data_IF_894467008772
#
_entry.id   IF_894467008772
#
_cell.length_a   1.000
_cell.length_b   1.000
_cell.length_c   1.000
_cell.angle_alpha   90.00
_cell.angle_beta   90.00
_cell.angle_gamma   90.00
#
_symmetry.space_group_name_H-M   'P 1'
#
loop_
_entity.id
_entity.type
_entity.pdbx_description
1 polymer ?
#
# COMPACT_ATOMS: atom_id res chain seq x y z
N UNK A 1 10.74 11.19 -79.07
CA UNK A 1 9.67 11.83 -78.51
C UNK A 1 9.59 10.38 -77.00
N UNK A 2 10.06 10.83 -75.68
CA UNK A 2 9.77 10.33 -74.29
C UNK A 2 9.85 10.92 -73.08
N UNK A 3 9.07 11.18 -72.67
CA UNK A 3 8.86 12.17 -71.37
C UNK A 3 9.14 11.28 -70.39
N UNK A 4 9.64 12.20 -69.40
CA UNK A 4 9.76 10.99 -68.13
C UNK A 4 8.42 11.35 -67.40
N UNK A 5 8.22 10.32 -66.59
CA UNK A 5 6.68 10.23 -65.77
C UNK A 5 7.18 11.19 -64.42
N UNK A 6 5.68 11.50 -64.27
CA UNK A 6 6.45 12.54 -62.45
C UNK A 6 6.72 11.53 -61.29
N UNK A 7 6.99 12.21 -60.66
CA UNK A 7 7.10 11.64 -59.09
C UNK A 7 6.32 11.49 -58.42
N UNK A 8 6.21 10.25 -57.40
CA UNK A 8 5.30 9.77 -56.20
C UNK A 8 5.18 10.52 -55.45
N UNK A 9 5.26 12.10 -55.56
CA UNK A 9 5.62 13.12 -54.67
C UNK A 9 4.38 13.20 -53.57
N UNK A 10 3.07 13.17 -53.62
CA UNK A 10 1.95 12.99 -52.35
C UNK A 10 2.39 11.81 -51.78
N UNK A 11 2.44 10.70 -52.00
CA UNK A 11 2.61 9.56 -51.52
C UNK A 11 3.93 9.42 -50.06
N UNK A 12 4.64 10.04 -50.89
CA UNK A 12 5.91 10.14 -49.95
C UNK A 12 5.73 11.01 -48.32
N UNK A 13 5.14 12.12 -48.41
CA UNK A 13 4.79 13.28 -47.67
C UNK A 13 3.82 12.45 -46.48
N UNK A 14 2.30 11.58 -47.17
CA UNK A 14 1.45 11.11 -46.20
C UNK A 14 2.20 10.27 -45.39
N UNK A 15 3.00 9.37 -45.85
CA UNK A 15 3.75 8.39 -45.40
C UNK A 15 4.76 8.94 -44.22
N UNK A 16 5.25 10.09 -44.98
CA UNK A 16 6.42 10.93 -43.56
C UNK A 16 5.79 11.34 -42.36
N UNK A 17 4.27 11.42 -42.55
CA UNK A 17 3.35 11.81 -41.54
C UNK A 17 3.01 10.95 -40.77
N UNK A 18 2.28 10.14 -41.39
CA UNK A 18 1.52 8.61 -41.01
C UNK A 18 2.26 7.90 -40.01
N UNK A 19 3.24 7.31 -40.64
CA UNK A 19 4.36 6.26 -40.33
C UNK A 19 5.15 6.22 -39.11
N UNK A 20 5.33 7.74 -39.14
CA UNK A 20 5.72 8.26 -37.53
C UNK A 20 4.36 8.42 -36.08
N UNK A 21 3.35 8.69 -37.06
CA UNK A 21 2.08 8.51 -35.97
C UNK A 21 1.59 7.33 -35.94
N UNK A 22 1.53 6.12 -36.70
CA UNK A 22 1.57 4.94 -36.51
C UNK A 22 2.32 4.36 -35.71
N UNK A 23 3.67 4.53 -35.95
CA UNK A 23 5.12 4.24 -35.03
C UNK A 23 4.59 4.62 -33.21
N UNK A 24 4.23 5.98 -33.40
CA UNK A 24 4.10 6.64 -31.78
C UNK A 24 2.67 5.54 -31.29
N UNK A 25 1.90 5.48 -32.17
CA UNK A 25 1.02 5.02 -31.33
C UNK A 25 1.24 3.28 -31.15
N UNK A 26 1.91 3.17 -32.14
CA UNK A 26 2.16 1.17 -31.67
C UNK A 26 3.55 1.50 -30.60
N UNK A 27 4.36 2.03 -30.28
CA UNK A 27 5.31 2.23 -29.58
C UNK A 27 4.29 2.82 -28.06
N UNK A 28 3.55 3.33 -27.81
CA UNK A 28 2.93 3.54 -26.45
C UNK A 28 1.86 2.37 -26.39
N UNK A 29 0.88 1.92 -27.58
CA UNK A 29 0.17 0.65 -27.44
C UNK A 29 1.33 -0.45 -26.77
N UNK A 30 2.72 -0.84 -27.17
CA UNK A 30 3.12 -1.98 -26.43
C UNK A 30 3.72 -1.71 -25.20
N UNK A 31 3.87 -0.32 -24.83
CA UNK A 31 4.57 -0.34 -23.58
C UNK A 31 3.32 -0.74 -22.29
N UNK A 32 1.89 -0.03 -22.39
CA UNK A 32 0.52 -0.74 -22.13
C UNK A 32 0.36 -1.74 -22.03
N UNK A 33 0.17 -2.79 -23.16
CA UNK A 33 0.12 -4.18 -23.63
C UNK A 33 1.45 -4.33 -22.54
N UNK A 34 2.24 -4.39 -22.55
CA UNK A 34 3.53 -5.32 -22.02
C UNK A 34 3.20 -5.01 -20.23
N UNK A 35 2.58 -4.15 -19.74
CA UNK A 35 2.35 -3.57 -18.43
C UNK A 35 1.35 -4.33 -18.16
N UNK A 36 -0.06 -4.40 -19.21
CA UNK A 36 -1.00 -5.15 -18.36
C UNK A 36 -0.91 -7.07 -18.77
N UNK A 37 0.39 -7.49 -19.59
CA UNK A 37 0.66 -8.78 -19.71
C UNK A 37 1.38 -9.20 -18.21
N UNK A 38 2.28 -8.38 -17.72
CA UNK A 38 3.02 -8.87 -16.60
C UNK A 38 2.29 -8.75 -15.53
N UNK A 39 0.98 -7.52 -15.20
CA UNK A 39 0.03 -7.81 -14.64
C UNK A 39 -0.92 -9.10 -14.70
N UNK A 40 -1.32 -9.79 -15.44
CA UNK A 40 -1.84 -10.95 -15.70
C UNK A 40 -1.14 -12.19 -15.76
N UNK A 41 0.11 -12.55 -15.96
CA UNK A 41 0.97 -13.14 -15.60
C UNK A 41 1.45 -13.37 -14.54
N UNK A 42 1.80 -12.09 -13.84
CA UNK A 42 1.85 -12.24 -12.69
C UNK A 42 0.55 -12.43 -11.26
N UNK A 43 -0.70 -12.75 -11.78
CA UNK A 43 -1.26 -12.84 -11.18
C UNK A 43 -1.76 -14.40 -11.18
N UNK A 44 -1.54 -14.74 -12.67
CA UNK A 44 -1.58 -16.21 -12.97
C UNK A 44 -0.50 -16.99 -12.06
N UNK A 45 0.16 -16.80 -12.56
CA UNK A 45 1.39 -17.70 -11.57
C UNK A 45 1.45 -17.58 -9.79
N UNK A 46 0.87 -16.82 -9.52
CA UNK A 46 0.48 -16.80 -8.04
C UNK A 46 -0.74 -17.58 -7.99
N UNK A 47 -1.88 -17.56 -8.69
CA UNK A 47 -3.00 -18.29 -8.62
C UNK A 47 -2.49 -19.50 -8.49
N UNK A 48 -2.03 -20.18 -9.75
CA UNK A 48 -1.71 -21.24 -9.61
C UNK A 48 -0.42 -21.94 -8.96
N UNK A 49 0.13 -21.36 -8.13
CA UNK A 49 1.23 -21.92 -7.30
C UNK A 49 0.41 -21.97 -5.41
N UNK A 50 -1.16 -21.62 -5.96
CA UNK A 50 -1.39 -21.81 -4.74
C UNK A 50 -1.65 -23.19 -4.39
N UNK A 51 -1.56 -24.10 -2.64
CA UNK A 51 -1.84 -24.90 -2.13
C UNK A 51 -2.62 -25.18 -1.08
N UNK A 52 -3.51 -25.74 -0.29
CA UNK A 52 -4.35 -25.44 0.54
C UNK A 52 -3.40 -25.74 2.05
N UNK A 53 -3.43 -24.78 2.82
CA UNK A 53 -2.73 -24.34 4.21
C UNK A 53 -2.63 -26.52 4.81
N UNK A 54 -3.78 -26.52 5.09
CA UNK A 54 -3.58 -27.60 5.47
C UNK A 54 -3.11 -29.17 5.06
N UNK A 55 -2.57 -28.81 3.45
CA UNK A 55 -1.66 -30.04 3.44
C UNK A 55 -0.06 -29.92 3.22
N UNK A 56 0.22 -28.50 3.49
CA UNK A 56 1.56 -27.50 3.73
C UNK A 56 1.95 -28.38 5.11
N UNK A 57 0.77 -28.12 5.71
CA UNK A 57 0.68 -28.44 7.33
C UNK A 57 1.06 -29.90 7.85
N UNK A 58 0.05 -31.22 6.92
CA UNK A 58 0.24 -32.58 6.86
C UNK A 58 1.29 -32.69 6.45
N UNK A 59 2.20 -32.24 5.54
CA UNK A 59 3.37 -32.69 4.80
C UNK A 59 4.47 -32.73 5.73
N UNK A 60 5.36 -34.16 6.24
CA UNK A 60 6.25 -34.10 6.64
C UNK A 60 7.64 -33.81 6.53
N UNK A 61 7.25 -33.45 5.04
CA UNK A 61 8.85 -33.22 4.47
C UNK A 61 8.93 -31.49 3.92
N UNK A 62 7.99 -31.37 4.59
CA UNK A 62 7.98 -29.43 4.28
C UNK A 62 8.47 -28.82 5.78
N UNK A 63 9.16 -27.74 5.84
CA UNK A 63 10.05 -27.12 6.74
C UNK A 63 9.19 -27.30 8.01
N UNK A 64 9.87 -27.42 8.89
CA UNK A 64 8.86 -27.41 10.33
C UNK A 64 8.53 -25.59 10.81
N UNK A 65 9.66 -25.39 10.72
CA UNK A 65 9.04 -23.72 11.03
C UNK A 65 7.85 -22.97 10.03
N UNK A 66 7.96 -23.37 8.99
CA UNK A 66 6.76 -23.13 7.87
C UNK A 66 6.01 -23.68 8.30
N UNK A 67 5.67 -25.33 8.47
CA UNK A 67 4.48 -25.49 9.13
C UNK A 67 3.98 -25.19 10.07
N UNK A 68 4.85 -24.90 11.09
CA UNK A 68 3.82 -24.19 12.48
C UNK A 68 3.53 -22.60 12.58
N UNK A 69 4.14 -21.67 11.75
CA UNK A 69 3.54 -21.02 11.59
C UNK A 69 2.55 -20.75 10.53
N UNK A 70 2.09 -21.40 9.59
CA UNK A 70 0.82 -21.53 9.15
C UNK A 70 0.13 -22.44 9.99
N UNK A 71 0.10 -22.82 10.67
CA UNK A 71 -0.73 -23.84 11.92
C UNK A 71 -1.24 -21.81 13.14
N UNK A 72 -0.34 -21.44 13.10
CA UNK A 72 -0.52 -20.26 13.86
C UNK A 72 -1.63 -19.06 13.20
N UNK A 73 -0.96 -19.25 11.93
CA UNK A 73 -2.25 -18.32 10.45
C UNK A 73 -3.54 -18.84 10.77
N UNK A 74 -3.75 -19.74 10.69
CA UNK A 74 -4.61 -20.49 10.67
C UNK A 74 -5.42 -20.59 11.62
N UNK A 75 -4.91 -20.39 12.96
CA UNK A 75 -5.72 -20.42 14.34
C UNK A 75 -6.36 -18.62 14.44
N UNK A 76 -5.47 -17.80 14.03
CA UNK A 76 -5.76 -16.06 13.66
C UNK A 76 -6.92 -16.13 12.45
N UNK A 77 -6.95 -17.02 11.57
CA UNK A 77 -8.04 -16.77 10.35
C UNK A 77 -9.19 -17.31 10.90
N UNK A 78 -9.33 -18.58 11.74
CA UNK A 78 -10.69 -19.31 12.50
C UNK A 78 -11.31 -17.54 13.74
N UNK A 79 -10.35 -17.28 14.49
CA UNK A 79 -10.85 -15.95 15.31
C UNK A 79 -10.91 -15.11 14.25
N UNK A 80 -10.73 -14.69 13.29
CA UNK A 80 -11.54 -13.53 12.40
C UNK A 80 -12.53 -13.68 12.30
N UNK A 81 -12.93 -15.06 11.82
CA UNK A 81 -14.18 -15.40 11.28
C UNK A 81 -15.43 -15.56 12.66
N UNK A 82 -14.67 -15.99 13.60
CA UNK A 82 -15.38 -16.38 14.57
C UNK A 82 -15.89 -15.77 15.57
N UNK A 83 -15.07 -14.38 16.10
CA UNK A 83 -14.94 -13.68 17.10
C UNK A 83 -14.82 -11.71 16.34
N UNK A 84 -14.32 -11.78 15.04
CA UNK A 84 -14.39 -10.75 14.60
C UNK A 84 -15.65 -10.89 13.51
N UNK A 85 -16.11 -11.76 13.35
CA UNK A 85 -17.38 -11.43 12.12
C UNK A 85 -16.50 -11.02 11.15
N UNK A 86 -15.65 -11.41 10.85
CA UNK A 86 -15.10 -10.91 9.16
C UNK A 86 -15.23 -12.15 8.60
N UNK A 87 -15.19 -12.17 7.45
CA UNK A 87 -15.93 -13.18 6.21
C UNK A 87 -15.00 -14.12 6.26
N UNK A 88 -15.81 -15.57 6.64
CA UNK A 88 -15.32 -17.04 6.27
C UNK A 88 -15.65 -17.42 5.02
N UNK A 89 -14.19 -17.36 4.27
CA UNK A 89 -14.25 -17.32 2.76
C UNK A 89 -12.58 -18.27 2.58
N UNK A 90 -12.36 -18.59 1.38
CA UNK A 90 -11.15 -19.39 1.55
C UNK A 90 -9.96 -17.95 1.16
N UNK A 91 -9.88 -17.01 1.29
CA UNK A 91 -8.81 -16.13 1.70
C UNK A 91 -7.88 -16.49 2.93
N UNK A 92 -6.53 -16.81 2.76
CA UNK A 92 -5.70 -16.90 3.81
C UNK A 92 -5.62 -18.22 4.35
N UNK A 93 -6.58 -19.25 4.20
CA UNK A 93 -6.78 -20.65 3.86
C UNK A 93 -5.64 -21.27 3.06
N UNK A 94 -5.05 -20.40 2.00
CA UNK A 94 -3.69 -20.79 1.04
C UNK A 94 -2.85 -20.76 1.56
N UNK A 95 -1.91 -21.44 0.85
CA UNK A 95 -0.71 -20.97 0.64
C UNK A 95 0.16 -21.09 -0.48
N UNK A 96 0.82 -20.08 -1.18
CA UNK A 96 1.76 -20.15 -2.19
C UNK A 96 3.19 -19.15 -1.70
N UNK A 97 4.17 -20.45 -2.16
CA UNK A 97 5.52 -19.70 -2.46
C UNK A 97 5.89 -19.09 -3.62
N UNK A 98 6.11 -17.92 -3.70
CA UNK A 98 6.39 -17.09 -5.20
C UNK A 98 7.91 -16.84 -5.40
N UNK A 99 9.22 -17.85 -4.42
CA UNK A 99 10.51 -17.89 -4.62
C UNK A 99 11.41 -16.74 -4.46
N UNK A 100 10.69 -15.47 -4.38
CA UNK A 100 10.95 -14.21 -4.03
C UNK A 100 10.30 -13.54 -2.78
N UNK A 101 11.00 -12.57 -2.22
CA UNK A 101 11.25 -11.48 -0.83
C UNK A 101 9.71 -10.89 -1.09
N UNK A 102 9.62 -10.79 -2.28
CA UNK A 102 8.45 -9.62 -2.40
C UNK A 102 7.61 -10.14 -3.60
N UNK A 103 5.67 -10.09 -3.18
CA UNK A 103 4.93 -9.95 -4.34
C UNK A 103 4.71 -9.22 -5.81
N UNK A 104 4.63 -8.23 -4.83
CA UNK A 104 5.08 -6.80 -5.95
C UNK A 104 6.00 -5.58 -5.50
N UNK A 105 6.23 -4.79 -6.70
CA UNK A 105 7.21 -3.90 -6.40
C UNK A 105 6.46 -2.74 -6.40
N UNK A 106 6.34 -1.69 -5.90
CA UNK A 106 5.79 -0.51 -6.11
C UNK A 106 6.63 0.62 -6.63
N UNK A 107 6.40 0.93 -7.49
CA UNK A 107 7.09 2.69 -7.80
C UNK A 107 5.86 3.74 -7.79
N UNK A 108 6.69 4.45 -6.75
CA UNK A 108 6.10 5.99 -6.35
C UNK A 108 6.56 7.04 -7.00
N UNK A 109 5.83 7.99 -7.62
CA UNK A 109 6.42 8.98 -8.43
C UNK A 109 6.13 10.47 -7.72
N UNK A 110 6.99 11.47 -8.06
CA UNK A 110 6.16 13.04 -7.73
C UNK A 110 7.15 13.90 -8.33
N UNK A 111 6.90 15.27 -8.95
CA UNK A 111 7.78 16.40 -8.84
C UNK A 111 8.61 16.71 -8.19
N UNK A 112 9.81 17.10 -8.33
CA UNK A 112 11.17 17.57 -7.27
C UNK A 112 10.46 18.07 -6.53
N UNK A 113 9.37 19.32 -6.61
CA UNK A 113 8.74 19.98 -5.61
C UNK A 113 7.50 20.00 -5.80
N UNK A 114 6.80 18.69 -5.49
CA UNK A 114 5.71 18.24 -5.21
C UNK A 114 5.54 17.18 -4.21
N UNK A 115 4.41 16.96 -3.05
CA UNK A 115 3.48 15.67 -2.38
C UNK A 115 2.82 15.07 -3.39
N UNK A 116 2.20 15.98 -4.07
CA UNK A 116 1.16 15.34 -4.65
C UNK A 116 1.83 14.18 -6.14
N UNK A 117 1.29 13.13 -5.90
CA UNK A 117 1.56 11.70 -6.37
C UNK A 117 0.93 11.74 -7.66
N UNK A 118 2.17 11.20 -8.77
CA UNK A 118 1.73 10.78 -10.20
C UNK A 118 0.50 9.43 -9.96
N UNK A 119 -0.50 10.09 -10.04
CA UNK A 119 -1.76 8.54 -10.18
C UNK A 119 -1.58 7.69 -11.41
N UNK A 120 -2.03 6.65 -10.94
CA UNK A 120 -2.48 5.71 -12.48
C UNK A 120 -3.65 5.37 -12.05
N UNK A 121 -4.38 5.12 -12.98
CA UNK A 121 -6.11 4.99 -13.21
C UNK A 121 -5.62 3.40 -13.95
N UNK A 122 -6.63 2.73 -12.96
CA UNK A 122 -6.95 1.35 -13.87
C UNK A 122 -8.49 0.96 -13.45
N UNK A 123 -8.83 0.73 -15.10
CA UNK A 123 -10.40 -0.10 -15.25
C UNK A 123 -11.51 -0.16 -13.76
N UNK A 124 -10.73 -1.27 -13.21
CA UNK A 124 -11.32 -1.72 -11.83
C UNK A 124 -11.45 -1.26 -10.34
N UNK A 125 -10.19 -0.99 -10.58
CA UNK A 125 -9.55 -0.48 -8.95
C UNK A 125 -9.29 1.12 -9.11
N UNK A 126 -10.23 1.84 -9.80
CA UNK A 126 -9.81 3.19 -10.10
C UNK A 126 -8.33 3.87 -9.84
N UNK A 127 -7.81 5.03 -9.49
CA UNK A 127 -7.05 5.76 -9.67
C UNK A 127 -6.27 5.20 -8.34
N UNK A 128 -5.09 4.90 -8.05
CA UNK A 128 -3.95 4.64 -7.13
C UNK A 128 -2.24 5.13 -7.61
N UNK A 129 -1.77 6.18 -6.18
CA UNK A 129 -0.71 7.05 -5.81
C UNK A 129 0.59 5.99 -5.83
N UNK A 130 0.36 5.01 -6.72
CA UNK A 130 1.64 3.97 -7.11
C UNK A 130 1.31 3.31 -7.94
N UNK A 131 2.15 2.57 -8.96
CA UNK A 131 2.49 2.04 -10.17
C UNK A 131 2.81 0.46 -9.78
N UNK A 132 2.23 -0.81 -9.25
CA UNK A 132 2.93 -1.94 -9.04
C UNK A 132 3.07 -2.70 -10.36
N UNK A 133 4.40 -3.81 -9.83
CA UNK A 133 5.33 -4.49 -10.69
C UNK A 133 5.14 -5.79 -10.32
N UNK A 134 5.17 -7.04 -10.68
CA UNK A 134 5.72 -8.05 -10.54
C UNK A 134 7.53 -8.27 -10.32
N UNK A 135 8.02 -7.53 -11.48
CA UNK A 135 8.99 -8.02 -11.56
C UNK A 135 9.69 -6.86 -11.14
N UNK A 136 10.79 -7.01 -10.02
CA UNK A 136 12.21 -5.94 -9.51
C UNK A 136 12.46 -5.08 -10.95
N UNK A 137 13.11 -5.97 -11.97
CA UNK A 137 13.42 -5.08 -13.06
C UNK A 137 12.70 -4.28 -13.84
N UNK A 138 11.57 -4.94 -14.02
CA UNK A 138 10.32 -3.87 -14.37
C UNK A 138 9.79 -2.35 -13.97
N UNK A 139 9.98 -2.72 -12.56
CA UNK A 139 10.31 -1.51 -11.66
C UNK A 139 10.86 -0.18 -11.32
N UNK A 140 12.62 -0.97 -12.14
CA UNK A 140 13.74 -0.24 -11.57
C UNK A 140 13.78 0.25 -13.01
N UNK A 141 13.35 -0.39 -14.28
CA UNK A 141 13.16 0.85 -15.56
C UNK A 141 12.52 1.48 -15.59
N UNK A 142 11.27 1.57 -14.91
CA UNK A 142 10.04 2.62 -14.46
C UNK A 142 10.44 3.40 -14.03
N UNK A 143 11.33 3.59 -12.24
CA UNK A 143 11.78 3.84 -12.10
C UNK A 143 12.77 4.74 -12.51
N UNK A 144 13.82 4.68 -13.67
CA UNK A 144 15.01 5.01 -14.81
C UNK A 144 14.11 5.83 -15.71
N UNK A 145 12.91 5.32 -16.25
CA UNK A 145 12.07 6.44 -16.84
C UNK A 145 11.37 7.83 -16.02
N UNK A 146 10.90 7.40 -14.80
CA UNK A 146 10.37 8.79 -14.29
C UNK A 146 11.51 9.40 -13.66
N UNK A 147 12.72 9.49 -13.19
CA UNK A 147 13.93 9.90 -12.86
C UNK A 147 14.46 10.53 -14.10
N UNK A 148 14.53 10.34 -15.43
CA UNK A 148 15.39 10.81 -16.44
C UNK A 148 14.43 12.12 -17.17
N UNK A 149 12.68 12.07 -16.16
CA UNK A 149 12.05 13.57 -16.37
C UNK A 149 11.73 14.15 -15.36
N UNK A 150 13.05 14.22 -14.44
CA UNK A 150 13.67 15.13 -13.19
C UNK A 150 12.38 14.71 -12.01
N UNK A 151 11.46 13.74 -11.82
CA UNK A 151 10.83 13.30 -10.97
C UNK A 151 11.83 12.93 -10.23
N UNK A 152 11.16 13.04 -8.28
CA UNK A 152 11.45 12.18 -7.17
C UNK A 152 10.84 10.75 -7.32
N UNK A 153 11.12 9.62 -7.03
CA UNK A 153 10.85 8.32 -7.43
C UNK A 153 11.65 7.38 -6.25
N UNK A 154 10.41 6.82 -5.71
CA UNK A 154 10.90 5.71 -4.98
C UNK A 154 10.09 4.13 -5.55
N UNK A 155 11.29 3.09 -4.89
CA UNK A 155 10.43 1.91 -5.25
C UNK A 155 10.31 1.04 -3.91
N UNK A 156 9.24 0.60 -3.14
CA UNK A 156 9.00 -0.15 -2.21
C UNK A 156 8.58 -1.65 -2.65
N UNK A 157 9.21 -2.42 -1.99
CA UNK A 157 8.87 -3.80 -1.87
C UNK A 157 7.74 -4.20 -1.16
N UNK A 158 6.59 -4.86 -1.64
CA UNK A 158 5.35 -5.26 -1.33
C UNK A 158 5.25 -6.45 -0.71
N UNK A 159 5.43 -6.96 0.54
CA UNK A 159 5.44 -8.29 0.76
C UNK A 159 4.40 -9.08 0.91
N UNK A 160 3.18 -8.62 0.82
CA UNK A 160 1.53 -9.01 0.89
C UNK A 160 0.54 -7.93 -0.11
N UNK A 161 -0.90 -8.38 -0.34
CA UNK A 161 -1.70 -7.65 -0.57
C UNK A 161 -2.75 -8.33 -0.76
N UNK A 162 -3.96 -7.83 -0.95
CA UNK A 162 -5.29 -8.36 -0.87
C UNK A 162 -5.99 -7.99 -2.33
N UNK A 163 -6.76 -9.07 -2.95
CA UNK A 163 -7.67 -8.59 -4.18
C UNK A 163 -8.78 -8.15 -3.79
N UNK A 164 -8.93 -7.34 -2.91
CA UNK A 164 -9.93 -7.77 -2.20
C UNK A 164 -11.14 -8.32 -2.08
N UNK A 165 -11.33 -9.77 -2.12
CA UNK A 165 -11.80 -10.62 -2.29
C UNK A 165 -12.28 -11.16 -4.01
N UNK A 166 -11.96 -10.62 -5.03
CA UNK A 166 -11.95 -10.88 -6.24
C UNK A 166 -11.13 -12.06 -6.34
N UNK A 167 -10.22 -12.84 -5.49
CA UNK A 167 -9.50 -14.08 -5.70
C UNK A 167 -9.48 -14.90 -4.36
N UNK A 168 -9.31 -15.62 -3.95
CA UNK A 168 -8.96 -16.30 -2.78
C UNK A 168 -7.34 -16.22 -2.31
N UNK A 169 -7.30 -14.94 -1.59
CA UNK A 169 -5.45 -14.56 -1.77
C UNK A 169 -4.85 -15.73 -1.16
N UNK A 170 -3.82 -15.94 -1.07
CA UNK A 170 -3.15 -17.37 -0.27
C UNK A 170 -1.79 -16.10 0.70
N UNK A 171 -1.63 -16.81 1.68
CA UNK A 171 -0.73 -16.47 2.59
C UNK A 171 0.83 -17.04 1.65
N UNK A 172 1.65 -16.00 1.50
CA UNK A 172 2.47 -15.95 0.56
C UNK A 172 4.19 -15.97 1.51
N UNK A 173 5.06 -16.67 0.88
CA UNK A 173 6.43 -17.12 1.76
C UNK A 173 7.14 -15.73 2.12
N UNK A 174 6.71 -15.05 0.97
CA UNK A 174 7.28 -13.18 1.65
C UNK A 174 6.47 -12.65 3.41
N UNK A 175 5.27 -13.61 3.61
CA UNK A 175 4.99 -13.16 4.50
C UNK A 175 5.80 -13.24 6.10
N UNK A 176 6.55 -14.90 5.85
CA UNK A 176 7.02 -15.92 6.60
C UNK A 176 8.27 -15.45 7.76
N UNK A 177 8.18 -13.96 7.36
CA UNK A 177 9.79 -13.54 8.20
C UNK A 177 8.98 -12.53 9.41
N UNK A 178 7.80 -12.27 9.03
CA UNK A 178 7.39 -11.46 9.89
C UNK A 178 6.94 -11.76 11.52
N UNK A 179 6.96 -12.87 11.80
CA UNK A 179 6.47 -13.18 13.10
C UNK A 179 4.73 -13.68 13.05
N UNK A 180 4.53 -14.42 13.94
CA UNK A 180 2.90 -14.79 13.94
C UNK A 180 1.79 -13.67 14.15
N UNK A 181 2.36 -12.76 15.13
CA UNK A 181 1.37 -12.19 15.65
C UNK A 181 1.10 -10.82 14.34
N UNK A 182 2.37 -10.42 13.45
CA UNK A 182 2.87 -9.60 11.91
C UNK A 182 1.15 -9.90 11.12
N UNK A 183 1.56 -11.40 10.99
CA UNK A 183 0.77 -12.24 10.10
C UNK A 183 -0.73 -12.48 10.27
N UNK A 184 -0.70 -12.26 11.89
CA UNK A 184 -2.34 -12.48 11.96
C UNK A 184 -2.89 -11.12 12.30
N UNK A 185 -2.26 -10.09 12.29
CA UNK A 185 -2.37 -8.54 11.99
C UNK A 185 -2.98 -8.13 10.59
N UNK A 186 -2.04 -8.67 9.73
CA UNK A 186 -2.47 -8.27 8.42
C UNK A 186 -3.39 -9.42 8.16
N UNK A 187 -4.06 -10.70 8.20
CA UNK A 187 -5.18 -11.03 7.99
C UNK A 187 -6.30 -10.33 8.58
N UNK A 188 -6.36 -9.62 9.45
CA UNK A 188 -7.49 -9.06 10.08
C UNK A 188 -8.04 -7.80 9.28
N UNK A 189 -6.53 -7.21 8.86
CA UNK A 189 -6.45 -5.77 8.24
C UNK A 189 -7.23 -6.23 6.88
N UNK A 190 -6.97 -7.29 6.15
CA UNK A 190 -6.99 -7.67 4.88
C UNK A 190 -8.39 -7.95 4.75
N UNK A 191 -8.95 -9.01 5.61
CA UNK A 191 -10.48 -9.36 5.47
C UNK A 191 -11.30 -8.09 6.08
N UNK A 192 -11.04 -7.43 6.81
CA UNK A 192 -11.95 -6.21 7.43
C UNK A 192 -12.09 -5.47 5.64
N UNK A 193 -11.39 -5.11 4.79
CA UNK A 193 -11.28 -4.94 3.07
C UNK A 193 -11.92 -5.97 2.60
N UNK A 194 -12.16 -7.07 2.78
CA UNK A 194 -13.09 -7.88 2.36
C UNK A 194 -14.24 -7.93 2.81
N UNK A 195 -14.74 -7.89 3.73
CA UNK A 195 -16.15 -7.15 4.26
C UNK A 195 -16.56 -6.34 4.53
N UNK A 196 -16.17 -4.80 3.97
CA UNK A 196 -16.57 -3.48 2.95
C UNK A 196 -15.08 -2.99 2.57
N UNK A 197 -15.55 -2.09 1.93
CA UNK A 197 -14.56 -1.06 1.06
C UNK A 197 -15.10 -0.65 -0.19
N UNK A 198 -14.97 0.79 0.11
CA UNK A 198 -15.83 2.44 -0.44
C UNK A 198 -14.69 2.77 -1.45
N UNK A 199 -15.57 2.80 -3.00
CA UNK A 199 -14.55 2.97 -4.37
C UNK A 199 -14.12 4.28 -4.05
N UNK A 200 -12.85 4.81 -4.48
CA UNK A 200 -12.03 5.77 -4.58
C UNK A 200 -12.38 6.85 -3.05
N UNK A 201 -12.31 5.98 -2.16
CA UNK A 201 -12.25 6.48 -0.81
C UNK A 201 -10.85 5.94 0.26
N UNK A 202 -9.72 6.03 -0.28
CA UNK A 202 -8.65 5.08 0.35
C UNK A 202 -8.61 5.68 2.00
N UNK A 203 -8.42 7.06 2.33
CA UNK A 203 -8.44 7.71 3.53
C UNK A 203 -9.77 6.57 4.65
N UNK A 204 -10.68 6.30 3.68
CA UNK A 204 -11.82 5.64 4.78
C UNK A 204 -11.77 4.16 4.82
N UNK A 205 -11.04 3.76 3.97
CA UNK A 205 -11.08 2.39 3.49
C UNK A 205 -9.67 1.56 4.31
N UNK A 206 -8.57 2.67 4.42
CA UNK A 206 -7.49 1.98 5.28
C UNK A 206 -7.78 2.23 6.21
N UNK A 207 -8.35 3.56 7.28
CA UNK A 207 -8.09 3.65 8.39
C UNK A 207 -9.27 2.78 9.34
N UNK A 208 -10.64 2.25 8.25
CA UNK A 208 -11.33 1.50 8.80
C UNK A 208 -10.15 -0.01 8.82
N UNK A 209 -9.40 -0.69 7.67
CA UNK A 209 -8.87 -1.69 7.80
C UNK A 209 -7.89 -1.85 9.29
N UNK A 210 -7.14 -0.86 9.16
CA UNK A 210 -6.48 -0.09 10.62
C UNK A 210 -7.01 -0.13 12.05
N UNK A 211 -8.39 0.37 11.88
CA UNK A 211 -8.96 0.20 13.21
C UNK A 211 -9.32 -1.31 13.30
N UNK A 212 -9.74 -2.34 12.55
CA UNK A 212 -10.39 -3.56 12.45
C UNK A 212 -8.94 -4.47 12.98
N UNK A 213 -7.78 -4.18 12.66
CA UNK A 213 -6.59 -4.72 12.55
C UNK A 213 -6.15 -4.66 14.14
N UNK A 214 -5.99 -3.01 14.73
CA UNK A 214 -5.72 -3.10 16.17
C UNK A 214 -6.59 -3.38 16.98
N UNK A 215 -7.82 -3.34 16.74
CA UNK A 215 -8.83 -4.07 17.49
C UNK A 215 -8.64 -5.70 17.71
N UNK A 216 -8.52 -6.26 16.45
CA UNK A 216 -8.51 -7.65 16.73
C UNK A 216 -7.42 -8.09 16.95
N UNK A 217 -6.12 -7.35 16.79
CA UNK A 217 -5.14 -7.46 17.50
C UNK A 217 -5.03 -7.82 18.87
N UNK A 218 -5.68 -6.56 19.63
CA UNK A 218 -6.16 -6.52 21.21
C UNK A 218 -6.61 -7.54 21.42
N UNK A 219 -7.88 -7.95 20.77
CA UNK A 219 -8.68 -9.46 21.01
C UNK A 219 -8.20 -10.40 20.63
N UNK A 220 -7.50 -10.89 20.21
CA UNK A 220 -6.45 -11.76 19.61
C UNK A 220 -5.08 -12.19 20.50
N UNK A 221 -4.87 -11.01 20.83
CA UNK A 221 -3.31 -11.52 22.22
C UNK A 221 -4.24 -11.65 23.39
N UNK A 222 -5.40 -11.27 24.06
CA UNK A 222 -6.62 -11.35 25.39
C UNK A 222 -6.62 -13.05 24.78
N UNK A 223 -7.69 -13.16 24.06
CA UNK A 223 -8.33 -14.49 23.82
C UNK A 223 -6.93 -15.58 23.92
N UNK A 224 -5.47 -15.34 23.71
CA UNK A 224 -4.11 -16.63 24.08
C UNK A 224 -3.98 -16.01 25.52
N UNK A 225 -4.18 -15.70 25.97
CA UNK A 225 -3.66 -14.96 27.33
C UNK A 225 -2.72 -14.18 27.14
N UNK A 226 -2.19 -13.57 26.31
CA UNK A 226 -1.14 -12.85 26.24
C UNK A 226 -1.07 -11.49 26.78
N UNK A 227 -0.36 -10.55 27.57
CA UNK A 227 -0.20 -9.80 27.76
C UNK A 227 -0.86 -8.30 26.74
N UNK A 228 -1.40 -7.56 27.02
CA UNK A 228 -1.52 -6.50 26.17
C UNK A 228 -0.51 -5.67 25.28
N UNK A 229 -0.81 -5.88 23.74
CA UNK A 229 1.16 -4.95 23.35
C UNK A 229 1.28 -4.08 24.22
N UNK A 230 2.66 -4.23 24.38
CA UNK A 230 2.93 -2.93 25.25
C UNK A 230 2.73 -2.00 24.16
N UNK A 231 2.04 -0.61 25.04
CA UNK A 231 1.96 0.58 24.30
C UNK A 231 2.96 1.46 23.77
N UNK A 232 4.31 0.59 23.80
CA UNK A 232 5.31 1.08 23.19
C UNK A 232 5.58 1.10 21.04
N UNK A 233 5.12 -0.04 21.37
CA UNK A 233 5.16 -0.21 19.69
C UNK A 233 4.35 0.32 18.96
N UNK A 234 2.91 0.30 18.99
CA UNK A 234 1.95 1.57 18.62
C UNK A 234 2.46 2.66 18.23
N UNK A 235 2.68 2.88 19.87
CA UNK A 235 3.09 4.40 19.61
C UNK A 235 4.06 4.96 19.20
N UNK A 236 5.35 3.83 18.94
CA UNK A 236 6.37 4.41 18.17
C UNK A 236 5.90 4.31 16.99
N UNK A 237 5.50 3.28 15.83
CA UNK A 237 4.71 3.49 14.97
C UNK A 237 4.03 5.08 14.82
N UNK A 238 2.93 5.35 15.86
CA UNK A 238 2.62 6.65 15.46
C UNK A 238 3.14 7.67 15.30
N UNK A 239 3.61 7.73 16.37
CA UNK A 239 4.93 9.03 16.21
C UNK A 239 5.86 8.94 15.08
N UNK A 240 6.00 8.16 14.72
CA UNK A 240 7.05 7.66 13.18
C UNK A 240 6.14 8.30 11.98
N UNK A 241 5.14 8.01 12.51
CA UNK A 241 4.10 7.98 11.28
C UNK A 241 3.66 9.31 11.23
N UNK A 242 3.72 10.01 12.43
CA UNK A 242 3.43 11.69 12.97
C UNK A 242 4.93 12.78 12.28
N UNK A 243 6.08 12.27 12.67
CA UNK A 243 7.05 12.27 12.28
C UNK A 243 7.22 12.74 10.93
N UNK A 244 6.79 11.63 10.12
CA UNK A 244 6.55 11.72 8.79
C UNK A 244 5.72 12.72 7.94
N UNK A 245 4.57 12.93 8.71
CA UNK A 245 3.52 13.88 8.30
C UNK A 245 3.56 15.12 8.56
N UNK A 246 4.43 15.61 9.35
CA UNK A 246 4.76 16.69 10.15
C UNK A 246 6.33 17.15 9.16
N UNK A 247 6.99 16.70 8.48
CA UNK A 247 8.14 16.30 7.32
C UNK A 247 7.10 17.55 6.31
N UNK A 248 6.12 16.16 5.43
CA UNK A 248 5.05 16.42 4.68
C UNK A 248 4.73 17.80 4.52
N UNK A 249 4.01 18.07 5.59
CA UNK A 249 3.27 19.96 6.12
C UNK A 249 4.52 20.61 5.75
N UNK A 250 5.68 20.27 6.31
CA UNK A 250 7.01 21.72 6.33
C UNK A 250 7.55 21.65 4.70
N UNK A 251 7.45 20.67 3.51
CA UNK A 251 7.94 20.59 2.24
C UNK A 251 6.65 21.57 1.46
N UNK A 252 5.66 20.76 2.04
CA UNK A 252 4.11 21.65 1.17
C UNK A 252 4.61 22.75 1.35
N UNK A 253 4.54 23.44 2.48
CA UNK A 253 4.78 24.94 2.85
C UNK A 253 5.83 25.58 2.00
N UNK A 254 6.88 24.89 2.22
CA UNK A 254 8.19 24.78 1.42
C UNK A 254 8.15 25.33 -0.43
N UNK A 255 7.02 24.50 -0.75
CA UNK A 255 6.90 24.14 -1.85
C UNK A 255 6.19 25.49 -2.72
N UNK A 256 5.32 25.78 -1.36
CA UNK A 256 4.59 26.83 -2.02
C UNK A 256 4.69 28.41 -1.77
N UNK A 257 6.13 28.22 -1.72
CA UNK A 257 7.18 29.64 -1.69
C UNK A 257 8.32 30.17 -3.35
N UNK A 258 8.22 31.27 -3.47
CA UNK A 258 8.40 31.83 -4.34
C UNK A 258 9.83 32.19 -4.65
N UNK A 259 10.98 30.69 -4.32
CA UNK A 259 12.39 30.99 -4.02
C UNK A 259 13.12 30.36 -5.39
N UNK A 260 14.23 30.82 -5.60
CA UNK A 260 14.78 29.87 -7.24
C UNK A 260 15.15 28.71 -6.61
N UNK A 261 15.11 28.19 -7.74
CA UNK A 261 14.67 26.40 -7.61
C UNK A 261 16.65 25.96 -6.87
N UNK A 262 17.43 26.13 -7.29
CA UNK A 262 18.45 25.95 -6.58
C UNK A 262 18.43 26.18 -4.85
N UNK A 263 17.92 27.51 -4.49
CA UNK A 263 17.49 27.74 -3.10
C UNK A 263 16.40 26.43 -2.77
N UNK A 264 15.80 25.94 -3.36
CA UNK A 264 14.40 25.10 -3.39
C UNK A 264 15.08 23.58 -3.05
N UNK A 265 16.12 23.44 -3.79
CA UNK A 265 16.84 21.99 -3.58
C UNK A 265 17.54 21.86 -1.78
N UNK A 266 17.97 23.24 -1.95
CA UNK A 266 19.10 23.14 -0.18
C UNK A 266 18.04 23.23 0.69
N UNK A 267 16.68 24.23 0.52
CA UNK A 267 15.91 23.51 1.98
C UNK A 267 15.14 22.37 1.79
N UNK A 268 14.74 22.18 0.73
CA UNK A 268 14.24 20.68 0.48
C UNK A 268 15.44 19.63 1.39
N UNK A 269 16.17 19.36 0.98
CA UNK A 269 17.79 18.81 1.24
C UNK A 269 17.78 19.24 3.27
N UNK A 270 17.66 19.93 3.83
CA UNK A 270 17.58 20.63 4.81
C UNK A 270 16.44 20.09 5.34
N UNK A 271 15.77 19.69 5.07
CA UNK A 271 13.74 19.36 5.76
C UNK A 271 14.49 17.63 6.26
N UNK A 272 14.61 17.32 5.27
CA UNK A 272 15.16 15.79 5.04
C UNK A 272 16.34 15.51 6.44
N UNK A 273 17.41 16.64 6.00
CA UNK A 273 17.97 16.15 7.47
C UNK A 273 17.55 16.69 8.87
N UNK A 274 16.66 17.50 8.85
CA UNK A 274 15.86 17.87 9.79
C UNK A 274 14.76 16.56 10.55
N UNK A 275 14.41 16.25 9.75
CA UNK A 275 13.40 14.90 9.54
C UNK A 275 14.43 14.01 10.39
N UNK A 276 15.61 13.76 9.98
CA UNK A 276 17.00 12.37 9.98
C UNK A 276 17.27 12.74 11.72
N UNK A 277 16.96 14.43 11.94
CA UNK A 277 17.86 14.55 13.64
C UNK A 277 16.53 14.64 14.50
N UNK A 278 15.30 15.16 13.86
CA UNK A 278 14.13 14.57 14.85
C UNK A 278 13.88 12.87 15.25
N UNK A 279 13.98 12.39 14.14
CA UNK A 279 13.65 10.97 14.64
C UNK A 279 15.28 10.40 15.04
N UNK A 280 16.22 10.46 15.22
CA UNK A 280 17.24 10.31 15.96
C UNK A 280 17.20 10.76 17.28
N UNK A 281 17.01 11.98 17.43
CA UNK A 281 16.17 12.44 19.10
C UNK A 281 15.26 11.64 19.30
N UNK A 282 13.73 11.08 18.74
CA UNK A 282 13.03 10.57 19.65
C UNK A 282 13.54 8.79 19.78
N UNK A 283 14.16 8.56 19.01
CA UNK A 283 14.50 6.92 18.53
C UNK A 283 15.28 7.23 20.11
N UNK A 284 16.46 7.63 20.39
CA UNK A 284 17.71 7.64 21.50
C UNK A 284 16.78 8.38 22.98
N UNK A 285 15.93 9.19 22.62
CA UNK A 285 14.96 9.42 24.29
C UNK A 285 13.77 8.73 24.43
N UNK A 286 12.74 8.47 23.89
CA UNK A 286 11.54 7.88 24.12
C UNK A 286 11.83 6.68 23.84
N UNK A 287 12.17 5.62 22.54
CA UNK A 287 12.08 4.42 22.50
C UNK A 287 13.07 3.45 22.47
N UNK A 288 13.84 3.69 23.69
CA UNK A 288 15.08 3.56 24.11
C UNK A 288 16.32 2.82 23.17
N UNK A 289 16.70 3.76 21.56
CA UNK A 289 17.51 3.58 21.03
C UNK A 289 16.87 2.54 20.09
N UNK A 290 15.69 2.13 20.09
CA UNK A 290 15.08 1.20 19.26
C UNK A 290 15.51 1.05 18.12
N UNK A 291 15.69 0.71 17.18
CA UNK A 291 16.49 1.26 15.71
C UNK A 291 15.62 0.51 14.34
N UNK A 292 14.37 -0.01 14.33
CA UNK A 292 13.74 -0.25 13.60
C UNK A 292 13.33 0.23 12.50
N UNK A 293 13.29 1.64 11.91
CA UNK A 293 13.14 2.34 11.14
C UNK A 293 14.04 3.24 10.75
N UNK A 294 15.67 2.82 11.08
CA UNK A 294 17.05 2.91 11.08
C UNK A 294 17.13 3.07 9.36
N UNK A 295 16.72 1.40 8.82
CA UNK A 295 17.08 1.39 7.29
C UNK A 295 16.13 2.40 6.29
N UNK A 296 14.80 2.53 6.83
CA UNK A 296 14.09 3.44 6.04
C UNK A 296 14.69 4.79 5.96
N UNK A 297 15.11 5.37 7.34
CA UNK A 297 15.60 6.44 7.73
C UNK A 297 16.64 7.01 6.95
N UNK A 298 18.13 6.13 7.02
CA UNK A 298 18.95 6.36 6.34
C UNK A 298 19.57 6.19 4.96
N UNK A 299 18.15 5.52 4.25
CA UNK A 299 18.41 5.43 2.60
C UNK A 299 18.16 6.94 1.99
N UNK A 300 18.53 6.95 1.26
CA UNK A 300 18.42 8.47 0.45
C UNK A 300 16.84 8.40 0.39
N UNK A 301 16.17 9.97 1.25
CA UNK A 301 15.06 10.28 1.21
C UNK A 301 14.51 11.50 0.07
N UNK A 302 13.28 11.41 -0.45
CA UNK A 302 12.86 12.35 -1.29
C UNK A 302 11.45 11.97 -1.32
N UNK A 303 10.72 13.02 -1.60
CA UNK A 303 9.18 12.93 -1.85
C UNK A 303 8.20 11.44 -2.08
N UNK A 304 8.78 11.19 -2.88
CA UNK A 304 8.06 9.75 -3.65
C UNK A 304 8.45 8.87 -2.15
N UNK A 305 9.38 8.70 -1.59
CA UNK A 305 9.38 8.02 -0.03
C UNK A 305 8.48 8.62 0.81
N UNK A 306 7.85 9.67 0.88
CA UNK A 306 6.87 9.89 1.65
C UNK A 306 5.76 9.87 1.24
N UNK A 307 5.09 9.52 0.25
CA UNK A 307 3.59 9.36 -0.47
C UNK A 307 3.11 7.92 0.24
N UNK A 308 3.91 6.80 0.92
CA UNK A 308 3.42 5.70 1.16
C UNK A 308 2.29 6.11 2.72
N UNK A 309 2.95 7.27 3.00
CA UNK A 309 2.74 7.62 4.86
C UNK A 309 1.60 9.07 4.50
N UNK A 310 0.68 8.89 5.11
CA UNK A 310 -0.33 9.61 5.27
C UNK A 310 -1.45 9.85 4.55
N UNK A 311 -2.16 8.50 4.33
CA UNK A 311 -3.54 8.25 3.86
C UNK A 311 -4.16 7.72 4.46
N UNK A 312 -3.38 6.67 5.31
CA UNK A 312 -4.11 5.42 6.32
C UNK A 312 -4.92 5.36 7.62
N UNK A 313 -4.71 6.39 7.63
CA UNK A 313 -4.88 6.44 9.60
C UNK A 313 -5.50 7.40 10.24
N UNK A 314 -6.12 8.45 9.20
CA UNK A 314 -6.61 9.73 9.41
C UNK A 314 -7.96 9.90 10.42
N UNK A 315 -8.72 8.14 9.72
CA UNK A 315 -10.16 8.19 10.79
C UNK A 315 -9.94 7.16 11.58
N UNK A 316 -8.89 6.07 12.33
CA UNK A 316 -8.64 5.85 13.14
C UNK A 316 -9.10 6.30 14.43
N UNK A 317 -8.94 6.78 14.86
CA UNK A 317 -10.17 7.65 15.85
C UNK A 317 -11.72 7.57 15.55
N UNK A 318 -12.05 7.92 14.72
CA UNK A 318 -13.52 8.09 14.66
C UNK A 318 -13.94 6.29 14.51
N UNK A 319 -13.51 5.47 13.70
CA UNK A 319 -13.86 3.92 14.03
C UNK A 319 -13.71 3.37 15.33
N UNK A 320 -12.69 4.21 16.15
CA UNK A 320 -12.65 3.67 17.57
C UNK A 320 -13.52 4.35 18.25
N UNK A 321 -13.79 5.61 18.29
CA UNK A 321 -15.09 6.16 18.78
C UNK A 321 -16.38 5.58 18.88
N UNK A 322 -17.05 5.33 16.78
CA UNK A 322 -18.01 4.61 16.57
C UNK A 322 -18.46 3.04 17.12
N UNK A 323 -17.16 2.27 17.26
CA UNK A 323 -16.92 0.82 17.80
C UNK A 323 -17.49 0.86 19.91
N UNK A 324 -17.13 2.05 20.16
CA UNK A 324 -16.97 2.14 21.52
C UNK A 324 -18.80 2.67 21.86
N UNK A 325 -19.37 3.40 20.69
CA UNK A 325 -20.63 3.64 20.67
C UNK A 325 -21.77 2.81 20.57
N UNK A 326 -21.15 1.55 19.69
CA UNK A 326 -22.24 0.08 19.63
C UNK A 326 -21.67 -0.79 21.00
N UNK A 327 -20.77 -0.45 21.97
CA UNK A 327 -20.69 -1.31 23.22
C UNK A 327 -19.55 -2.61 22.85
N UNK A 328 -18.90 -2.05 21.96
CA UNK A 328 -17.66 -2.81 21.13
C UNK A 328 -18.48 -4.35 20.56
N UNK A 329 -19.84 -3.85 20.16
CA UNK A 329 -20.12 -5.38 19.28
C UNK A 329 -19.93 -5.23 18.02
N UNK A 330 -19.30 -6.35 16.85
CA UNK A 330 -18.61 -6.40 15.42
C UNK A 330 -19.74 -5.94 14.23
N UNK A 331 -20.64 -6.87 14.81
CA UNK A 331 -21.95 -6.66 14.10
C UNK A 331 -22.86 -5.36 13.88
N UNK A 332 -23.11 -4.59 14.93
CA UNK A 332 -23.58 -3.58 14.84
C UNK A 332 -22.40 -2.20 14.45
N UNK A 333 -21.29 -2.38 15.10
CA UNK A 333 -19.85 -2.20 14.57
C UNK A 333 -19.79 -1.54 12.61
N UNK A 334 -19.91 -2.65 12.18
CA UNK A 334 -20.20 -3.04 10.60
C UNK A 334 -21.41 -2.71 9.88
N UNK A 335 -22.27 -2.57 10.49
CA UNK A 335 -23.86 -1.94 9.86
C UNK A 335 -23.70 -0.56 9.93
N UNK A 336 -22.74 0.51 11.28
CA UNK A 336 -22.99 1.71 11.13
C UNK A 336 -21.99 2.38 9.85
N UNK A 337 -20.33 0.91 10.38
CA UNK A 337 -19.52 1.38 9.16
C UNK A 337 -20.12 1.41 7.31
N UNK A 338 -21.21 0.33 7.21
CA UNK A 338 -21.71 0.15 6.49
C UNK A 338 -22.60 1.88 5.76
N UNK A 339 -23.20 2.36 6.79
CA UNK A 339 -24.14 3.77 6.71
C UNK A 339 -23.03 4.55 6.48
N UNK A 340 -21.68 4.54 7.01
CA UNK A 340 -21.03 5.88 7.03
C UNK A 340 -20.33 5.79 5.35
N UNK A 341 -19.92 4.90 5.10
CA UNK A 341 -19.51 4.51 3.66
C UNK A 341 -20.64 4.92 2.33
N UNK A 342 -21.79 4.74 2.73
CA UNK A 342 -23.03 5.09 1.61
C UNK A 342 -23.19 6.12 1.86
N UNK A 343 -22.32 7.28 2.65
CA UNK A 343 -22.87 8.46 3.19
C UNK A 343 -22.24 9.05 1.59
N UNK A 344 -22.36 10.42 0.74
CA UNK A 344 -21.78 11.38 0.05
C UNK A 344 -20.47 11.69 0.56
N UNK A 345 -19.46 11.59 -0.04
CA UNK A 345 -17.79 11.69 0.20
C UNK A 345 -17.66 12.83 1.31
N UNK A 346 -18.76 14.34 0.99
CA UNK A 346 -18.34 15.68 1.80
C UNK A 346 -19.03 15.05 3.58
N UNK A 347 -20.50 14.39 3.02
CA UNK A 347 -20.93 14.04 4.23
C UNK A 347 -20.38 13.15 5.23
N UNK A 348 -19.93 12.31 4.90
CA UNK A 348 -18.92 11.06 4.80
C UNK A 348 -17.69 11.77 6.00
N UNK A 349 -16.95 12.50 5.17
CA UNK A 349 -15.76 13.12 6.03
C UNK A 349 -16.34 14.30 7.19
N UNK A 350 -17.21 14.64 6.94
CA UNK A 350 -17.91 15.15 7.90
C UNK A 350 -18.53 14.76 9.32
N UNK A 351 -19.16 13.37 9.20
CA UNK A 351 -19.27 12.59 10.46
C UNK A 351 -18.38 11.93 10.64
N UNK A 352 -16.91 11.81 9.92
CA UNK A 352 -15.63 11.06 10.34
C UNK A 352 -15.09 11.65 11.22
N UNK A 353 -14.94 13.25 11.43
CA UNK A 353 -14.60 14.43 11.52
C UNK A 353 -15.45 14.57 13.18
N UNK A 354 -16.94 14.65 13.52
CA UNK A 354 -17.35 14.74 13.97
C UNK A 354 -17.03 13.60 15.34
N UNK A 355 -16.92 12.15 14.82
CA UNK A 355 -16.56 10.68 15.44
C UNK A 355 -15.04 10.80 15.99
N UNK A 356 -14.51 11.66 15.63
CA UNK A 356 -12.60 11.41 15.83
C UNK A 356 -12.90 13.04 16.68
N UNK A 357 -13.77 13.82 17.21
CA UNK A 357 -13.35 14.58 18.28
C UNK A 357 -13.78 14.09 19.24
N UNK A 358 -12.67 14.14 20.33
CA UNK A 358 -13.08 13.79 21.35
C UNK A 358 -13.59 14.57 22.49
N UNK A 359 -14.30 15.84 21.68
CA UNK A 359 -15.26 16.49 22.55
C UNK A 359 -16.70 16.17 22.18
N UNK A 360 -17.13 15.27 21.30
CA UNK A 360 -18.30 15.06 20.74
C UNK A 360 -19.35 13.71 21.69
#
# INVERSE_FOLDING_TARGET
>A
MSRPFPSLGLLDRVFRVLFPGVLFLLLNGCASVSYYAQLASGQLQLLRAREPVEKVIADPTRDATLRAHLAQSQKARAFASEHLHLPDNQSYRLYADIHRPYVVWNVFATQEFSLTPQNHCFPIAGCVAYRGYYSQSAARGEAAIQRLQGMDVSIGGVEAYSTLGWFNDPILNSMMGWGDERLATLIFHELAHQRFYVKDDTEFNESFATFVEQEGTRQWRAFRGLPADTDSRLKQRDQFIELVLDTRSRLEKLYAQSIPVEQMREHKAAEFEQFRREYRMMRDSQWAGDKRYDAWVNTPLNNARLLPFGLYDQWVPAFAALFKQVGGDWLRFYAQVERLGGLPVAERKAALKMLADPNS
#
